data_IF_797705487587
#
_entry.id   IF_797705487587
#
_cell.length_a   1.000
_cell.length_b   1.000
_cell.length_c   1.000
_cell.angle_alpha   90.00
_cell.angle_beta   90.00
_cell.angle_gamma   90.00
#
_symmetry.space_group_name_H-M   'P 1'
#
loop_
_entity.id
_entity.type
_entity.pdbx_description
1 polymer ?
2 non-polymer ?
#
# COMPACT_ATOMS: atom_id res chain seq x y z
N UNK A 22 21.57 -14.36 30.30
CA UNK A 22 20.35 -14.99 29.79
C UNK A 22 19.99 -14.46 28.40
N UNK A 23 20.60 -15.04 27.36
CA UNK A 23 20.32 -14.56 25.99
C UNK A 23 18.94 -14.94 25.48
N UNK A 24 18.24 -15.89 26.11
CA UNK A 24 16.88 -16.23 25.70
C UNK A 24 15.91 -15.12 26.08
N UNK A 25 15.96 -14.67 27.33
CA UNK A 25 15.06 -13.61 27.77
C UNK A 25 15.48 -12.24 27.25
N UNK A 26 16.78 -12.03 27.05
CA UNK A 26 17.26 -10.74 26.54
C UNK A 26 16.89 -10.54 25.08
N UNK A 27 16.74 -11.64 24.33
CA UNK A 27 16.36 -11.50 22.93
C UNK A 27 14.88 -11.24 22.73
N UNK A 28 14.05 -11.42 23.76
CA UNK A 28 12.63 -11.10 23.67
C UNK A 28 12.28 -9.78 24.33
N UNK A 29 13.19 -9.19 25.10
CA UNK A 29 12.95 -7.90 25.73
C UNK A 29 13.80 -6.78 25.16
N UNK A 30 14.93 -7.09 24.54
CA UNK A 30 15.78 -6.08 23.94
C UNK A 30 15.83 -6.13 22.42
N UNK A 31 15.38 -7.23 21.81
CA UNK A 31 15.38 -7.35 20.36
C UNK A 31 13.97 -7.43 19.79
N UNK A 32 13.16 -8.39 20.23
CA UNK A 32 11.81 -8.54 19.70
C UNK A 32 10.91 -7.42 20.18
N UNK A 33 11.05 -7.03 21.45
CA UNK A 33 10.28 -5.90 21.97
C UNK A 33 10.71 -4.58 21.34
N UNK A 34 11.96 -4.50 20.87
CA UNK A 34 12.39 -3.35 20.09
C UNK A 34 12.00 -3.47 18.63
N UNK A 35 11.86 -4.70 18.13
CA UNK A 35 11.47 -4.91 16.75
C UNK A 35 10.01 -4.55 16.53
N UNK A 36 9.16 -4.85 17.51
CA UNK A 36 7.78 -4.41 17.48
C UNK A 36 7.62 -2.96 17.93
N UNK A 37 8.66 -2.36 18.48
CA UNK A 37 8.63 -0.94 18.78
C UNK A 37 9.05 -0.10 17.60
N UNK A 38 9.97 -0.58 16.76
CA UNK A 38 10.30 0.14 15.54
C UNK A 38 9.16 0.08 14.54
N UNK A 39 8.62 -1.12 14.31
CA UNK A 39 7.51 -1.28 13.37
C UNK A 39 6.25 -0.55 13.77
N UNK A 40 6.08 -0.28 15.07
CA UNK A 40 5.05 0.64 15.51
C UNK A 40 5.45 2.08 15.21
N UNK A 41 6.71 2.43 15.51
CA UNK A 41 7.15 3.81 15.39
C UNK A 41 7.64 4.16 13.98
N UNK A 42 7.78 3.18 13.08
CA UNK A 42 8.04 3.53 11.69
C UNK A 42 6.77 3.92 10.97
N UNK A 43 5.67 3.23 11.28
CA UNK A 43 4.38 3.52 10.66
C UNK A 43 3.55 4.49 11.49
N UNK A 44 4.12 5.64 11.89
CA UNK A 44 3.35 6.70 12.51
C UNK A 44 3.75 8.01 11.84
N UNK A 45 2.89 8.49 10.95
CA UNK A 45 3.04 9.78 10.28
C UNK A 45 1.67 10.42 10.37
N UNK A 46 1.43 11.30 11.36
CA UNK A 46 0.09 11.86 11.54
C UNK A 46 -0.38 12.74 10.40
N UNK A 47 0.53 13.33 9.63
CA UNK A 47 0.12 14.17 8.53
C UNK A 47 0.22 13.48 7.18
N UNK A 48 0.17 12.15 7.18
CA UNK A 48 0.31 11.43 5.91
C UNK A 48 -1.01 11.39 5.14
N UNK A 49 -2.12 11.21 5.84
CA UNK A 49 -3.42 11.30 5.17
C UNK A 49 -3.74 12.74 4.80
N UNK A 50 -3.22 13.70 5.55
CA UNK A 50 -3.42 15.12 5.27
C UNK A 50 -2.22 15.68 4.50
N UNK A 51 -1.92 15.05 3.36
CA UNK A 51 -0.96 15.57 2.42
C UNK A 51 -1.66 16.32 1.30
N UNK A 52 -2.66 15.70 0.69
CA UNK A 52 -3.42 16.31 -0.39
C UNK A 52 -4.33 17.46 0.09
N UNK A 53 -4.94 17.45 1.28
CA UNK A 53 -5.50 18.70 1.79
C UNK A 53 -4.45 19.73 2.17
N UNK A 54 -3.22 19.32 2.46
CA UNK A 54 -2.18 20.29 2.76
C UNK A 54 -1.69 20.96 1.49
N UNK A 55 -1.59 20.22 0.38
CA UNK A 55 -1.19 20.81 -0.89
C UNK A 55 -2.28 21.72 -1.44
N UNK A 56 -3.53 21.26 -1.41
CA UNK A 56 -4.64 22.01 -1.97
C UNK A 56 -5.16 23.09 -1.03
N UNK A 57 -4.64 23.18 0.19
CA UNK A 57 -5.08 24.18 1.13
C UNK A 57 -4.41 25.51 0.89
N UNK A 58 -4.60 26.46 1.82
CA UNK A 58 -3.99 27.79 1.66
C UNK A 58 -2.52 27.86 2.07
N UNK A 59 -1.92 26.73 2.48
CA UNK A 59 -0.51 26.75 2.86
C UNK A 59 0.40 26.65 1.64
N UNK A 60 0.13 25.70 0.74
CA UNK A 60 0.92 25.51 -0.47
C UNK A 60 0.29 26.15 -1.69
N UNK A 61 -1.04 26.25 -1.73
CA UNK A 61 -1.82 26.89 -2.79
C UNK A 61 -1.56 26.24 -4.15
N UNK A 62 -1.88 24.96 -4.24
CA UNK A 62 -1.85 24.23 -5.50
C UNK A 62 -3.26 24.10 -6.05
N UNK A 63 -3.38 24.18 -7.38
CA UNK A 63 -4.66 23.95 -8.01
C UNK A 63 -5.01 22.47 -7.94
N UNK A 64 -6.31 22.17 -7.99
CA UNK A 64 -6.75 20.78 -7.97
C UNK A 64 -6.39 20.07 -9.26
N UNK A 65 -6.33 20.79 -10.37
CA UNK A 65 -5.88 20.24 -11.64
C UNK A 65 -4.37 20.20 -11.76
N UNK A 66 -3.65 20.66 -10.73
CA UNK A 66 -2.20 20.67 -10.72
C UNK A 66 -1.59 19.53 -9.91
N UNK A 67 -2.36 18.94 -8.99
CA UNK A 67 -1.90 17.79 -8.24
C UNK A 67 -2.53 16.49 -8.71
N UNK A 68 -3.48 16.53 -9.63
CA UNK A 68 -4.05 15.32 -10.18
C UNK A 68 -3.54 15.01 -11.58
N UNK A 69 -2.81 15.94 -12.20
CA UNK A 69 -2.25 15.72 -13.52
C UNK A 69 -0.75 16.00 -13.59
N UNK A 70 -0.15 16.51 -12.53
CA UNK A 70 1.27 16.81 -12.55
C UNK A 70 2.05 16.32 -11.34
N UNK A 71 1.40 16.11 -10.20
CA UNK A 71 2.08 15.65 -8.99
C UNK A 71 1.87 14.17 -8.75
N UNK A 72 0.61 13.73 -8.68
CA UNK A 72 0.26 12.34 -8.41
C UNK A 72 0.61 11.34 -9.54
N UNK A 73 0.61 11.68 -10.84
CA UNK A 73 1.18 10.73 -11.80
C UNK A 73 2.69 10.49 -11.66
N UNK A 74 3.43 11.34 -10.95
CA UNK A 74 4.82 11.02 -10.66
C UNK A 74 4.93 9.96 -9.58
N UNK A 75 3.90 9.80 -8.75
CA UNK A 75 3.89 8.73 -7.76
C UNK A 75 3.78 7.36 -8.41
N UNK A 76 3.14 7.28 -9.57
CA UNK A 76 3.02 6.02 -10.29
C UNK A 76 4.18 5.76 -11.24
N UNK A 77 4.85 6.81 -11.71
CA UNK A 77 6.00 6.65 -12.60
C UNK A 77 7.23 6.23 -11.82
N UNK A 78 7.56 6.98 -10.77
CA UNK A 78 8.77 6.72 -10.02
C UNK A 78 8.65 5.45 -9.18
N UNK A 79 7.44 4.99 -8.88
CA UNK A 79 7.27 3.68 -8.28
C UNK A 79 7.69 2.58 -9.24
N UNK A 80 7.43 2.75 -10.53
CA UNK A 80 7.93 1.79 -11.52
C UNK A 80 9.45 1.83 -11.62
N UNK A 81 10.04 3.01 -11.44
CA UNK A 81 11.48 3.15 -11.61
C UNK A 81 12.27 2.60 -10.42
N UNK A 82 11.71 2.65 -9.21
CA UNK A 82 12.44 2.26 -8.02
C UNK A 82 11.95 0.94 -7.44
N UNK A 83 11.04 0.24 -8.12
CA UNK A 83 10.54 -1.01 -7.56
C UNK A 83 11.58 -2.12 -7.64
N UNK A 84 12.28 -2.22 -8.76
CA UNK A 84 13.34 -3.21 -8.92
C UNK A 84 14.65 -2.81 -8.23
N UNK A 85 15.15 -1.56 -8.29
CA UNK A 85 16.40 -1.27 -7.54
C UNK A 85 16.25 -1.29 -6.02
N UNK A 86 15.07 -1.02 -5.47
CA UNK A 86 14.93 -1.13 -4.02
C UNK A 86 14.84 -2.59 -3.60
N UNK A 87 14.11 -3.41 -4.36
CA UNK A 87 13.97 -4.82 -4.04
C UNK A 87 15.29 -5.58 -4.20
N UNK A 88 16.16 -5.14 -5.10
CA UNK A 88 17.49 -5.74 -5.17
C UNK A 88 18.43 -5.19 -4.11
N UNK A 89 18.29 -3.92 -3.74
CA UNK A 89 19.06 -3.37 -2.63
C UNK A 89 18.54 -3.85 -1.27
N UNK A 90 17.31 -4.35 -1.22
CA UNK A 90 16.76 -4.86 0.02
C UNK A 90 17.44 -6.13 0.49
N UNK A 91 17.66 -7.06 -0.42
CA UNK A 91 18.31 -8.33 -0.09
C UNK A 91 19.85 -8.27 -0.13
N UNK A 92 20.39 -7.30 -0.86
CA UNK A 92 21.84 -7.18 -0.95
C UNK A 92 22.44 -6.53 0.28
N UNK A 93 21.76 -5.52 0.82
CA UNK A 93 22.24 -4.79 1.99
C UNK A 93 21.75 -5.38 3.29
N UNK A 94 21.10 -6.54 3.25
CA UNK A 94 20.54 -7.26 4.41
C UNK A 94 19.53 -6.40 5.17
N UNK A 95 18.65 -5.75 4.43
CA UNK A 95 17.34 -5.25 4.86
C UNK A 95 17.37 -4.08 5.84
N UNK A 96 18.52 -3.77 6.44
CA UNK A 96 18.62 -2.71 7.43
C UNK A 96 18.81 -1.30 6.83
N UNK A 97 19.73 -1.06 5.86
CA UNK A 97 19.81 0.31 5.32
C UNK A 97 18.63 0.71 4.46
N UNK A 98 17.85 -0.26 3.95
CA UNK A 98 16.65 0.09 3.21
C UNK A 98 15.54 0.49 4.17
N UNK A 99 15.54 -0.04 5.39
CA UNK A 99 14.68 0.52 6.42
C UNK A 99 15.17 1.88 6.90
N UNK A 100 16.45 2.17 6.72
CA UNK A 100 16.95 3.53 6.95
C UNK A 100 16.69 4.41 5.74
N UNK A 101 16.71 3.83 4.53
CA UNK A 101 16.38 4.59 3.33
C UNK A 101 14.89 4.91 3.27
N UNK A 102 14.05 3.99 3.76
CA UNK A 102 12.62 4.27 3.88
C UNK A 102 12.35 5.32 4.94
N UNK A 103 13.15 5.33 6.00
CA UNK A 103 13.00 6.37 7.01
C UNK A 103 13.52 7.71 6.54
N UNK A 104 14.63 7.72 5.81
CA UNK A 104 15.21 8.97 5.33
C UNK A 104 14.44 9.55 4.15
N UNK A 105 13.77 8.71 3.35
CA UNK A 105 12.93 9.25 2.30
C UNK A 105 11.62 9.80 2.86
N UNK A 106 11.21 9.31 4.02
CA UNK A 106 10.01 9.86 4.63
C UNK A 106 10.37 11.25 5.12
N UNK A 107 11.53 11.40 5.75
CA UNK A 107 11.94 12.72 6.19
C UNK A 107 12.11 13.64 4.99
N UNK A 108 12.61 13.10 3.88
CA UNK A 108 12.77 13.90 2.67
C UNK A 108 11.44 14.22 1.99
N UNK A 109 10.39 13.45 2.26
CA UNK A 109 9.06 13.81 1.78
C UNK A 109 8.52 14.99 2.58
N UNK A 110 8.60 14.91 3.90
CA UNK A 110 8.06 15.98 4.73
C UNK A 110 8.94 17.22 4.71
N UNK A 111 10.21 17.10 4.37
CA UNK A 111 11.03 18.30 4.16
C UNK A 111 10.73 18.98 2.84
N UNK A 112 10.07 18.29 1.91
CA UNK A 112 9.61 18.92 0.68
C UNK A 112 8.18 19.41 0.78
N UNK A 113 7.37 18.82 1.67
CA UNK A 113 6.04 19.38 1.95
C UNK A 113 6.15 20.71 2.67
N UNK A 114 7.06 20.80 3.64
CA UNK A 114 7.14 21.98 4.48
C UNK A 114 7.93 23.11 3.84
N UNK A 115 8.91 22.78 2.99
CA UNK A 115 9.80 23.79 2.42
C UNK A 115 9.64 23.99 0.93
N UNK A 116 9.25 22.95 0.20
CA UNK A 116 9.02 23.12 -1.23
C UNK A 116 7.72 23.83 -1.50
N UNK A 117 7.72 24.62 -2.58
CA UNK A 117 6.54 25.42 -2.91
C UNK A 117 6.14 25.28 -4.37
N UNK A 118 7.11 24.98 -5.23
CA UNK A 118 6.85 24.94 -6.67
C UNK A 118 6.20 23.61 -7.04
N UNK A 119 5.79 23.52 -8.31
CA UNK A 119 5.20 22.29 -8.82
C UNK A 119 6.25 21.25 -9.12
N UNK A 120 7.53 21.64 -9.19
CA UNK A 120 8.60 20.68 -9.44
C UNK A 120 9.10 20.04 -8.15
N UNK A 121 8.98 20.74 -7.02
CA UNK A 121 9.43 20.17 -5.75
C UNK A 121 8.49 19.07 -5.29
N UNK A 122 7.19 19.20 -5.54
CA UNK A 122 6.25 18.15 -5.16
C UNK A 122 6.29 16.97 -6.09
N UNK A 123 6.81 17.12 -7.31
CA UNK A 123 7.11 15.96 -8.12
C UNK A 123 8.30 15.20 -7.57
N UNK A 124 9.24 15.92 -6.96
CA UNK A 124 10.34 15.28 -6.26
C UNK A 124 9.87 14.66 -4.95
N UNK A 125 8.81 15.22 -4.37
CA UNK A 125 8.24 14.65 -3.14
C UNK A 125 7.61 13.30 -3.40
N UNK A 126 6.95 13.14 -4.56
CA UNK A 126 6.39 11.84 -4.91
C UNK A 126 7.43 10.85 -5.38
N UNK A 127 8.60 11.32 -5.81
CA UNK A 127 9.69 10.40 -6.10
C UNK A 127 10.25 9.81 -4.81
N UNK A 128 10.38 10.64 -3.78
CA UNK A 128 10.80 10.12 -2.47
C UNK A 128 9.68 9.38 -1.77
N UNK A 129 8.42 9.63 -2.15
CA UNK A 129 7.32 8.90 -1.53
C UNK A 129 7.16 7.52 -2.16
N UNK A 130 7.55 7.37 -3.42
CA UNK A 130 7.45 6.07 -4.06
C UNK A 130 8.61 5.18 -3.67
N UNK A 131 9.68 5.76 -3.12
CA UNK A 131 10.74 4.95 -2.53
C UNK A 131 10.23 4.26 -1.28
N UNK A 132 9.54 5.01 -0.43
CA UNK A 132 8.99 4.46 0.81
C UNK A 132 7.87 3.48 0.53
N UNK A 133 7.22 3.63 -0.62
CA UNK A 133 6.13 2.75 -1.01
C UNK A 133 6.64 1.40 -1.49
N UNK A 134 7.89 1.38 -1.95
CA UNK A 134 8.50 0.14 -2.44
C UNK A 134 9.39 -0.49 -1.39
N UNK A 135 9.86 0.33 -0.44
CA UNK A 135 10.74 -0.15 0.63
C UNK A 135 9.93 -0.54 1.85
N UNK A 136 8.62 -0.68 1.69
CA UNK A 136 7.74 -1.05 2.79
C UNK A 136 7.85 -2.55 3.02
N UNK A 137 8.05 -3.28 1.93
CA UNK A 137 8.20 -4.72 2.00
C UNK A 137 9.49 -5.10 2.72
N UNK A 138 10.45 -4.18 2.73
CA UNK A 138 11.71 -4.46 3.41
C UNK A 138 11.49 -4.95 4.83
N UNK A 139 10.60 -4.28 5.57
CA UNK A 139 10.40 -4.63 6.97
C UNK A 139 9.67 -5.95 7.12
N UNK A 140 8.78 -6.28 6.20
CA UNK A 140 8.05 -7.54 6.29
C UNK A 140 8.95 -8.73 5.95
N UNK A 141 9.95 -8.52 5.11
CA UNK A 141 10.94 -9.55 4.81
C UNK A 141 12.18 -9.44 5.69
N UNK A 142 12.29 -8.38 6.49
CA UNK A 142 13.38 -8.29 7.45
C UNK A 142 13.18 -9.27 8.60
N UNK A 143 11.94 -9.54 8.99
CA UNK A 143 11.69 -10.45 10.10
C UNK A 143 11.95 -11.89 9.69
N UNK A 144 11.78 -12.21 8.41
CA UNK A 144 12.00 -13.59 7.98
C UNK A 144 13.48 -13.93 7.98
N UNK A 145 14.34 -13.00 7.60
CA UNK A 145 15.76 -13.26 7.55
C UNK A 145 16.44 -13.08 8.90
N UNK A 146 15.78 -12.42 9.85
CA UNK A 146 16.39 -12.15 11.15
C UNK A 146 16.15 -13.27 12.14
N UNK A 147 14.89 -13.58 12.43
CA UNK A 147 14.58 -14.49 13.53
C UNK A 147 14.67 -15.93 13.04
N UNK A 148 14.76 -16.85 14.01
CA UNK A 148 14.87 -18.27 13.71
C UNK A 148 13.56 -18.80 13.13
N UNK A 149 13.62 -19.80 12.25
CA UNK A 149 12.39 -20.34 11.66
C UNK A 149 11.49 -21.04 12.65
N UNK A 150 12.01 -21.54 13.77
CA UNK A 150 11.16 -22.15 14.76
C UNK A 150 10.36 -21.12 15.54
N UNK A 151 10.88 -19.90 15.65
CA UNK A 151 10.19 -18.83 16.35
C UNK A 151 9.95 -17.64 15.42
N UNK A 152 9.50 -17.92 14.20
CA UNK A 152 9.19 -16.86 13.25
C UNK A 152 7.72 -16.48 13.25
N UNK A 153 6.81 -17.45 13.33
CA UNK A 153 5.38 -17.14 13.25
C UNK A 153 4.87 -16.44 14.51
N UNK A 154 5.63 -16.48 15.61
CA UNK A 154 5.27 -15.72 16.80
C UNK A 154 5.85 -14.31 16.77
N UNK A 155 7.06 -14.13 16.23
CA UNK A 155 7.64 -12.80 16.16
C UNK A 155 6.98 -12.00 15.04
N UNK A 156 6.77 -12.63 13.87
CA UNK A 156 6.06 -11.95 12.80
C UNK A 156 4.59 -11.74 13.12
N UNK A 157 4.01 -12.55 14.00
CA UNK A 157 2.65 -12.27 14.46
C UNK A 157 2.59 -11.04 15.32
N UNK A 158 3.62 -10.82 16.15
CA UNK A 158 3.69 -9.61 16.95
C UNK A 158 4.12 -8.42 16.13
N UNK A 159 4.91 -8.64 15.07
CA UNK A 159 5.44 -7.54 14.28
C UNK A 159 4.39 -6.94 13.36
N UNK A 160 3.54 -7.79 12.76
CA UNK A 160 2.46 -7.26 11.92
C UNK A 160 1.35 -6.66 12.76
N UNK A 161 1.15 -7.16 13.99
CA UNK A 161 0.18 -6.56 14.89
C UNK A 161 0.69 -5.29 15.54
N UNK A 162 1.99 -5.00 15.42
CA UNK A 162 2.52 -3.72 15.85
C UNK A 162 2.58 -2.71 14.70
N UNK A 163 2.71 -3.20 13.46
CA UNK A 163 2.59 -2.32 12.31
C UNK A 163 1.15 -1.87 12.14
N UNK A 164 0.21 -2.82 12.20
CA UNK A 164 -1.20 -2.50 12.05
C UNK A 164 -1.72 -1.65 13.20
N UNK A 165 -1.14 -1.79 14.39
CA UNK A 165 -1.45 -0.87 15.48
C UNK A 165 -0.82 0.49 15.22
N UNK A 166 0.29 0.53 14.49
CA UNK A 166 0.90 1.80 14.15
C UNK A 166 0.14 2.56 13.08
N UNK A 167 -0.30 1.85 12.03
CA UNK A 167 -1.05 2.47 10.94
C UNK A 167 -2.39 2.99 11.44
N UNK A 168 -3.01 2.29 12.39
CA UNK A 168 -4.26 2.76 12.97
C UNK A 168 -4.03 3.99 13.83
N UNK A 169 -2.99 3.98 14.67
CA UNK A 169 -2.75 5.13 15.53
C UNK A 169 -2.04 6.27 14.80
N UNK A 170 -1.56 6.06 13.57
CA UNK A 170 -1.06 7.17 12.79
C UNK A 170 -2.20 8.04 12.29
N UNK A 171 -3.30 7.41 11.89
CA UNK A 171 -4.45 8.13 11.38
C UNK A 171 -5.41 8.57 12.46
N UNK A 172 -5.34 7.97 13.65
CA UNK A 172 -6.13 8.45 14.78
C UNK A 172 -5.47 9.68 15.39
N UNK A 173 -4.16 9.62 15.63
CA UNK A 173 -3.43 10.78 16.15
C UNK A 173 -3.41 11.93 15.15
N UNK A 174 -3.40 11.62 13.86
CA UNK A 174 -3.54 12.68 12.87
C UNK A 174 -4.92 13.29 12.86
N UNK A 175 -5.95 12.52 13.22
CA UNK A 175 -7.30 13.04 13.22
C UNK A 175 -7.61 13.79 14.51
N UNK A 176 -7.10 13.32 15.64
CA UNK A 176 -7.39 13.97 16.91
C UNK A 176 -6.68 15.31 17.03
N UNK A 177 -5.52 15.46 16.38
CA UNK A 177 -4.84 16.75 16.41
C UNK A 177 -5.56 17.77 15.54
N UNK A 178 -6.09 17.35 14.40
CA UNK A 178 -6.78 18.26 13.50
C UNK A 178 -8.17 18.60 14.03
N UNK A 179 -8.94 17.59 14.42
CA UNK A 179 -10.34 17.82 14.80
C UNK A 179 -10.46 18.25 16.26
N UNK A 180 -9.96 17.43 17.18
CA UNK A 180 -10.10 17.75 18.60
C UNK A 180 -9.09 18.81 19.02
N UNK A 181 -7.84 18.68 18.58
CA UNK A 181 -6.81 19.60 19.01
C UNK A 181 -6.73 20.90 18.25
N UNK A 182 -7.43 21.00 17.11
CA UNK A 182 -7.45 22.19 16.25
C UNK A 182 -6.07 22.59 15.74
N UNK A 183 -5.18 21.61 15.58
CA UNK A 183 -3.84 21.86 15.05
C UNK A 183 -3.94 22.01 13.55
N UNK A 184 -3.35 23.08 13.02
CA UNK A 184 -3.38 23.32 11.59
C UNK A 184 -2.50 22.30 10.86
N UNK A 185 -2.62 22.28 9.53
CA UNK A 185 -1.87 21.32 8.72
C UNK A 185 -0.39 21.63 8.68
N UNK A 186 0.00 22.88 8.86
CA UNK A 186 1.42 23.21 8.88
C UNK A 186 2.07 22.72 10.16
N UNK A 187 1.39 22.86 11.29
CA UNK A 187 1.93 22.38 12.56
C UNK A 187 1.78 20.87 12.69
N UNK A 188 0.90 20.26 11.90
CA UNK A 188 0.77 18.81 11.94
C UNK A 188 1.93 18.14 11.22
N UNK A 189 2.40 18.73 10.12
CA UNK A 189 3.54 18.14 9.42
C UNK A 189 4.86 18.37 10.15
N UNK A 190 4.93 19.39 11.02
CA UNK A 190 6.08 19.50 11.92
C UNK A 190 6.05 18.42 12.99
N UNK A 191 4.85 18.01 13.41
CA UNK A 191 4.71 16.90 14.34
C UNK A 191 5.07 15.60 13.63
N UNK A 192 4.63 15.43 12.38
CA UNK A 192 4.96 14.23 11.62
C UNK A 192 6.44 14.20 11.26
N UNK A 193 7.10 15.36 11.18
CA UNK A 193 8.54 15.36 10.97
C UNK A 193 9.28 14.96 12.24
N UNK A 194 8.68 15.17 13.41
CA UNK A 194 9.30 14.75 14.65
C UNK A 194 9.20 13.26 14.86
N UNK A 195 8.10 12.63 14.42
CA UNK A 195 7.97 11.18 14.52
C UNK A 195 8.73 10.45 13.42
N UNK A 196 9.24 11.16 12.42
CA UNK A 196 10.01 10.54 11.36
C UNK A 196 11.51 10.70 11.53
N UNK A 197 11.97 11.81 12.14
CA UNK A 197 13.36 11.88 12.53
C UNK A 197 13.66 10.97 13.71
N UNK A 198 12.64 10.69 14.53
CA UNK A 198 12.79 9.71 15.61
C UNK A 198 12.78 8.28 15.07
N UNK A 199 12.09 8.04 13.95
CA UNK A 199 12.09 6.72 13.35
C UNK A 199 13.33 6.45 12.51
N UNK A 200 14.06 7.49 12.13
CA UNK A 200 15.37 7.29 11.51
C UNK A 200 16.38 6.84 12.56
N UNK A 201 16.32 7.45 13.76
CA UNK A 201 17.20 7.09 14.86
C UNK A 201 16.92 5.66 15.33
N UNK A 202 15.64 5.26 15.35
CA UNK A 202 15.30 3.91 15.75
C UNK A 202 15.72 2.89 14.70
N UNK A 203 15.75 3.27 13.43
CA UNK A 203 16.18 2.37 12.37
C UNK A 203 17.68 2.18 12.32
N UNK A 204 18.46 3.01 13.01
CA UNK A 204 19.90 2.84 13.06
C UNK A 204 20.31 1.70 13.97
N UNK A 205 19.50 1.38 14.97
CA UNK A 205 19.85 0.40 15.98
C UNK A 205 19.21 -0.95 15.73
N UNK A 206 18.65 -1.16 14.55
CA UNK A 206 18.11 -2.47 14.20
C UNK A 206 19.23 -3.44 13.90
N UNK A 207 19.09 -4.67 14.40
CA UNK A 207 20.12 -5.68 14.20
C UNK A 207 20.07 -6.21 12.78
N UNK A 208 21.20 -6.17 12.09
CA UNK A 208 21.26 -6.70 10.74
C UNK A 208 21.19 -8.22 10.78
N UNK A 209 20.39 -8.85 9.92
CA UNK A 209 20.27 -10.31 9.94
C UNK A 209 21.53 -10.98 9.44
N UNK A 210 21.77 -12.18 9.96
CA UNK A 210 22.96 -12.93 9.60
C UNK A 210 22.90 -13.45 8.17
N UNK A 211 21.70 -13.55 7.63
CA UNK A 211 21.52 -14.04 6.28
C UNK A 211 20.37 -13.35 5.59
N UNK A 212 20.43 -13.27 4.28
CA UNK A 212 19.36 -12.68 3.49
C UNK A 212 18.72 -13.78 2.65
N UNK A 213 17.85 -13.38 1.72
CA UNK A 213 17.09 -14.34 0.94
C UNK A 213 17.73 -14.69 -0.40
N UNK A 214 18.35 -13.72 -1.07
CA UNK A 214 18.92 -13.97 -2.38
C UNK A 214 20.43 -13.79 -2.44
N UNK A 215 20.95 -12.66 -1.99
CA UNK A 215 22.34 -12.30 -2.26
C UNK A 215 23.28 -12.56 -1.09
N UNK A 216 22.75 -12.89 0.09
CA UNK A 216 23.57 -13.17 1.27
C UNK A 216 23.09 -14.45 1.95
N UNK A 217 22.87 -15.49 1.15
CA UNK A 217 22.38 -16.75 1.69
C UNK A 217 23.51 -17.52 2.36
N UNK A 218 23.15 -18.61 3.02
CA UNK A 218 24.09 -19.55 3.58
C UNK A 218 24.07 -20.85 2.80
N UNK A 219 25.02 -21.73 3.13
CA UNK A 219 25.25 -23.03 2.46
C UNK A 219 25.47 -22.84 0.95
N UNK A 220 26.26 -21.82 0.59
CA UNK A 220 26.59 -21.56 -0.80
C UNK A 220 27.64 -22.55 -1.30
N UNK A 251 19.55 -27.31 -8.40
CA UNK A 251 20.77 -27.45 -7.62
C UNK A 251 21.24 -26.10 -7.07
N UNK A 252 21.10 -25.06 -7.88
CA UNK A 252 21.50 -23.72 -7.51
C UNK A 252 20.30 -22.95 -6.97
N UNK A 253 20.47 -21.64 -6.78
CA UNK A 253 19.35 -20.79 -6.39
C UNK A 253 18.61 -20.21 -7.59
N UNK A 254 19.17 -20.35 -8.80
CA UNK A 254 18.51 -19.90 -10.02
C UNK A 254 18.03 -21.04 -10.90
N UNK A 255 18.74 -22.17 -10.92
CA UNK A 255 18.31 -23.31 -11.71
C UNK A 255 17.17 -24.08 -11.06
N UNK A 256 17.13 -24.14 -9.73
CA UNK A 256 16.03 -24.77 -9.03
C UNK A 256 14.80 -23.86 -8.99
N UNK A 257 15.01 -22.55 -8.91
CA UNK A 257 13.90 -21.61 -8.79
C UNK A 257 13.16 -21.46 -10.11
N UNK A 258 13.85 -21.55 -11.24
CA UNK A 258 13.19 -21.50 -12.54
C UNK A 258 12.61 -22.84 -12.96
N UNK A 259 12.84 -23.90 -12.20
CA UNK A 259 12.16 -25.18 -12.39
C UNK A 259 11.01 -25.36 -11.41
N UNK A 260 11.13 -24.83 -10.19
CA UNK A 260 10.01 -24.79 -9.28
C UNK A 260 8.93 -23.83 -9.78
N UNK A 261 9.32 -22.77 -10.49
CA UNK A 261 8.33 -21.87 -11.07
C UNK A 261 7.59 -22.52 -12.24
N UNK A 262 8.29 -23.35 -13.01
CA UNK A 262 7.66 -24.01 -14.14
C UNK A 262 6.64 -25.06 -13.75
N UNK A 263 6.75 -25.63 -12.57
CA UNK A 263 5.77 -26.58 -12.04
C UNK A 263 4.72 -25.92 -11.16
N UNK A 264 4.88 -24.63 -10.86
CA UNK A 264 3.91 -23.89 -10.07
C UNK A 264 3.16 -22.83 -10.87
N UNK A 265 3.60 -22.55 -12.09
CA UNK A 265 2.88 -21.63 -12.96
C UNK A 265 1.69 -22.29 -13.66
N UNK A 266 1.59 -23.61 -13.60
CA UNK A 266 0.48 -24.33 -14.20
C UNK A 266 -0.65 -24.61 -13.21
N UNK A 267 -0.55 -24.08 -12.00
CA UNK A 267 -1.64 -24.24 -11.04
C UNK A 267 -2.79 -23.32 -11.40
N UNK A 268 -4.04 -23.80 -11.37
CA UNK A 268 -5.16 -22.92 -11.72
C UNK A 268 -5.44 -21.84 -10.70
N UNK A 269 -5.06 -22.05 -9.43
CA UNK A 269 -5.26 -21.03 -8.41
C UNK A 269 -4.13 -20.01 -8.36
N UNK A 270 -2.99 -20.29 -8.98
CA UNK A 270 -1.94 -19.30 -9.03
C UNK A 270 -2.12 -18.33 -10.19
N UNK A 271 -2.50 -18.83 -11.37
CA UNK A 271 -2.74 -17.94 -12.50
C UNK A 271 -3.96 -17.07 -12.30
N UNK A 272 -4.95 -17.56 -11.56
CA UNK A 272 -6.17 -16.79 -11.33
C UNK A 272 -5.91 -15.63 -10.37
N UNK A 273 -5.08 -15.85 -9.36
CA UNK A 273 -4.81 -14.82 -8.37
C UNK A 273 -3.56 -14.01 -8.68
N UNK A 274 -2.72 -14.43 -9.62
CA UNK A 274 -1.68 -13.54 -10.09
C UNK A 274 -2.23 -12.56 -11.11
N UNK A 275 -3.17 -13.00 -11.94
CA UNK A 275 -3.86 -12.08 -12.85
C UNK A 275 -4.77 -11.12 -12.10
N UNK A 276 -5.22 -11.50 -10.90
CA UNK A 276 -5.92 -10.53 -10.05
C UNK A 276 -4.95 -9.54 -9.43
N UNK A 277 -3.75 -10.01 -9.06
CA UNK A 277 -2.78 -9.11 -8.44
C UNK A 277 -2.20 -8.13 -9.45
N UNK A 278 -2.19 -8.47 -10.73
CA UNK A 278 -1.69 -7.55 -11.74
C UNK A 278 -2.70 -6.43 -11.98
N UNK A 279 -3.96 -6.79 -12.20
CA UNK A 279 -4.94 -5.83 -12.71
C UNK A 279 -5.83 -5.23 -11.63
N UNK A 280 -6.26 -6.00 -10.64
CA UNK A 280 -7.11 -5.42 -9.60
C UNK A 280 -6.30 -4.62 -8.59
N UNK A 281 -5.09 -5.06 -8.27
CA UNK A 281 -4.25 -4.30 -7.35
C UNK A 281 -3.64 -3.06 -7.98
N UNK A 282 -3.69 -2.93 -9.30
CA UNK A 282 -3.27 -1.68 -9.94
C UNK A 282 -4.40 -0.68 -9.98
N UNK A 283 -5.62 -1.12 -10.29
CA UNK A 283 -6.77 -0.24 -10.22
C UNK A 283 -7.15 0.13 -8.81
N UNK A 284 -6.78 -0.67 -7.82
CA UNK A 284 -6.99 -0.30 -6.43
C UNK A 284 -6.09 0.86 -6.04
N UNK A 285 -4.80 0.78 -6.41
CA UNK A 285 -3.87 1.83 -6.05
C UNK A 285 -4.08 3.10 -6.84
N UNK A 286 -4.74 3.01 -8.01
CA UNK A 286 -5.15 4.23 -8.70
C UNK A 286 -6.30 4.93 -8.00
N UNK A 287 -7.07 4.23 -7.19
CA UNK A 287 -8.10 4.90 -6.41
C UNK A 287 -7.51 5.53 -5.16
N UNK A 288 -6.59 4.84 -4.49
CA UNK A 288 -6.02 5.30 -3.23
C UNK A 288 -5.19 6.57 -3.42
N UNK A 289 -4.52 6.71 -4.57
CA UNK A 289 -3.76 7.93 -4.85
C UNK A 289 -4.70 9.12 -5.05
N UNK A 290 -5.80 8.91 -5.77
CA UNK A 290 -6.64 10.00 -6.25
C UNK A 290 -7.93 10.16 -5.48
N UNK A 291 -8.09 9.48 -4.34
CA UNK A 291 -9.33 9.66 -3.59
C UNK A 291 -9.26 10.89 -2.68
N UNK A 292 -8.06 11.36 -2.33
CA UNK A 292 -7.96 12.54 -1.51
C UNK A 292 -8.06 13.82 -2.31
N UNK A 293 -7.82 13.74 -3.63
CA UNK A 293 -8.12 14.84 -4.51
C UNK A 293 -9.61 14.88 -4.86
N UNK A 294 -10.31 13.76 -4.67
CA UNK A 294 -11.74 13.72 -4.92
C UNK A 294 -12.52 14.22 -3.71
N UNK A 295 -12.04 13.94 -2.50
CA UNK A 295 -12.68 14.45 -1.30
C UNK A 295 -12.49 15.96 -1.18
N UNK A 296 -11.40 16.48 -1.73
CA UNK A 296 -11.21 17.93 -1.79
C UNK A 296 -12.01 18.56 -2.92
N UNK A 297 -12.52 17.76 -3.87
CA UNK A 297 -13.43 18.26 -4.88
C UNK A 297 -14.87 18.22 -4.43
N UNK A 298 -15.23 17.24 -3.60
CA UNK A 298 -16.58 17.17 -3.06
C UNK A 298 -16.80 18.27 -2.03
N UNK A 299 -15.91 18.36 -1.03
CA UNK A 299 -16.04 19.31 0.06
C UNK A 299 -14.75 20.08 0.24
N UNK A 300 -14.56 21.19 -0.49
CA UNK A 300 -13.40 22.05 -0.23
C UNK A 300 -13.66 23.04 0.88
N UNK A 301 -12.79 23.07 1.89
CA UNK A 301 -13.05 23.85 3.10
C UNK A 301 -12.03 24.95 3.34
N UNK A 302 -10.73 24.61 3.34
CA UNK A 302 -9.65 25.41 3.95
C UNK A 302 -10.00 25.78 5.39
N UNK A 303 -10.60 24.82 6.10
CA UNK A 303 -11.16 24.98 7.43
C UNK A 303 -10.74 23.77 8.24
N UNK A 304 -9.43 23.52 8.34
CA UNK A 304 -8.87 22.21 8.66
C UNK A 304 -9.12 21.78 10.10
N UNK A 305 -10.39 21.56 10.42
CA UNK A 305 -10.81 20.77 11.56
C UNK A 305 -11.99 19.89 11.21
N UNK A 306 -12.43 19.88 9.95
CA UNK A 306 -13.55 19.11 9.47
C UNK A 306 -13.15 18.29 8.24
N UNK A 307 -11.88 17.96 8.13
CA UNK A 307 -11.39 17.29 6.93
C UNK A 307 -11.69 15.80 6.96
N UNK A 308 -11.36 15.15 8.08
CA UNK A 308 -11.63 13.72 8.34
C UNK A 308 -11.01 12.81 7.28
N UNK A 309 -9.76 13.06 6.94
CA UNK A 309 -9.01 12.12 6.11
C UNK A 309 -8.26 11.09 6.94
N UNK A 310 -8.12 11.32 8.24
CA UNK A 310 -7.54 10.33 9.12
C UNK A 310 -8.60 9.39 9.66
N UNK A 311 -9.82 9.88 9.80
CA UNK A 311 -10.93 9.02 10.22
C UNK A 311 -11.36 8.07 9.12
N UNK A 312 -11.08 8.39 7.86
CA UNK A 312 -11.30 7.45 6.76
C UNK A 312 -10.05 6.65 6.43
N UNK A 313 -8.95 6.89 7.13
CA UNK A 313 -7.74 6.09 7.01
C UNK A 313 -7.47 5.25 8.24
N UNK A 314 -8.15 5.52 9.36
CA UNK A 314 -8.11 4.65 10.52
C UNK A 314 -9.25 3.65 10.51
N UNK A 315 -10.44 4.08 10.10
CA UNK A 315 -11.54 3.14 9.94
C UNK A 315 -11.37 2.24 8.72
N UNK A 316 -10.49 2.61 7.79
CA UNK A 316 -10.15 1.71 6.70
C UNK A 316 -9.09 0.70 7.12
N UNK A 317 -8.26 1.04 8.10
CA UNK A 317 -7.31 0.08 8.65
C UNK A 317 -8.02 -0.84 9.64
N UNK A 318 -9.01 -0.33 10.36
CA UNK A 318 -9.78 -1.16 11.27
C UNK A 318 -10.69 -2.12 10.51
N UNK A 319 -11.32 -1.64 9.42
CA UNK A 319 -12.08 -2.55 8.57
C UNK A 319 -11.15 -3.42 7.75
N UNK A 320 -9.96 -2.93 7.44
CA UNK A 320 -8.99 -3.75 6.74
C UNK A 320 -8.40 -4.84 7.61
N UNK A 321 -8.42 -4.67 8.93
CA UNK A 321 -7.97 -5.72 9.83
C UNK A 321 -9.08 -6.72 10.11
N UNK A 322 -10.34 -6.30 10.05
CA UNK A 322 -11.46 -7.22 10.26
C UNK A 322 -11.62 -8.14 9.06
N UNK A 323 -11.61 -7.57 7.86
CA UNK A 323 -11.79 -8.37 6.65
C UNK A 323 -10.56 -9.21 6.32
N UNK A 324 -9.42 -8.87 6.93
CA UNK A 324 -8.19 -9.62 6.77
C UNK A 324 -8.33 -10.82 7.69
N UNK A 325 -8.87 -10.57 8.89
CA UNK A 325 -9.11 -11.63 9.86
C UNK A 325 -10.23 -12.56 9.41
N UNK A 326 -11.25 -12.00 8.76
CA UNK A 326 -12.37 -12.79 8.27
C UNK A 326 -12.06 -13.52 6.96
N UNK A 327 -10.87 -13.34 6.40
CA UNK A 327 -10.46 -14.07 5.22
C UNK A 327 -9.60 -15.29 5.54
N UNK A 328 -9.29 -15.50 6.81
CA UNK A 328 -8.57 -16.71 7.19
C UNK A 328 -9.44 -17.94 7.15
N UNK A 329 -10.76 -17.78 7.15
CA UNK A 329 -11.64 -18.93 7.05
C UNK A 329 -11.92 -19.22 5.57
N UNK A 330 -12.22 -18.15 4.85
CA UNK A 330 -12.49 -18.26 3.42
C UNK A 330 -11.26 -18.62 2.62
N UNK A 331 -10.06 -18.28 3.11
CA UNK A 331 -8.81 -18.60 2.40
C UNK A 331 -8.70 -20.05 1.97
N UNK A 332 -9.07 -20.99 2.83
CA UNK A 332 -9.06 -22.39 2.46
C UNK A 332 -10.48 -22.93 2.21
N UNK A 333 -11.54 -22.27 2.67
CA UNK A 333 -12.88 -22.83 2.42
C UNK A 333 -13.54 -22.58 1.04
N UNK A 334 -13.36 -21.37 0.53
CA UNK A 334 -13.89 -20.82 -0.72
C UNK A 334 -12.76 -20.70 -1.74
N UNK A 335 -12.18 -21.85 -2.09
CA UNK A 335 -11.12 -21.90 -3.09
C UNK A 335 -11.59 -22.42 -4.43
N UNK A 336 -12.64 -23.24 -4.45
CA UNK A 336 -13.22 -23.65 -5.71
C UNK A 336 -14.02 -22.51 -6.34
N UNK A 337 -14.81 -21.82 -5.53
CA UNK A 337 -15.55 -20.63 -5.99
C UNK A 337 -14.68 -19.40 -5.81
N UNK A 338 -13.61 -19.37 -6.61
CA UNK A 338 -12.60 -18.31 -6.52
C UNK A 338 -12.72 -17.28 -7.64
N UNK A 339 -13.57 -17.52 -8.63
CA UNK A 339 -13.89 -16.51 -9.63
C UNK A 339 -15.17 -15.77 -9.33
N UNK A 340 -16.15 -16.42 -8.69
CA UNK A 340 -17.31 -15.71 -8.18
C UNK A 340 -16.94 -14.81 -7.02
N UNK A 341 -15.89 -15.18 -6.27
CA UNK A 341 -15.45 -14.34 -5.16
C UNK A 341 -14.71 -13.11 -5.65
N UNK A 342 -13.99 -13.22 -6.76
CA UNK A 342 -13.33 -12.04 -7.33
C UNK A 342 -14.36 -11.15 -8.02
N UNK A 343 -15.22 -11.75 -8.84
CA UNK A 343 -16.22 -10.99 -9.58
C UNK A 343 -17.37 -10.51 -8.71
N UNK A 344 -17.42 -10.90 -7.44
CA UNK A 344 -18.42 -10.38 -6.53
C UNK A 344 -17.88 -9.21 -5.74
N UNK A 345 -16.57 -9.16 -5.56
CA UNK A 345 -15.94 -8.06 -4.85
C UNK A 345 -15.50 -6.96 -5.80
N UNK A 346 -15.01 -7.33 -7.00
CA UNK A 346 -14.69 -6.31 -8.01
C UNK A 346 -15.94 -5.61 -8.52
N UNK A 347 -17.08 -6.31 -8.56
CA UNK A 347 -18.34 -5.64 -8.85
C UNK A 347 -18.77 -4.74 -7.71
N UNK A 348 -18.40 -5.07 -6.47
CA UNK A 348 -18.62 -4.16 -5.36
C UNK A 348 -17.66 -2.97 -5.43
N UNK A 349 -16.41 -3.22 -5.83
CA UNK A 349 -15.47 -2.12 -6.03
C UNK A 349 -15.83 -1.27 -7.24
N UNK A 350 -16.51 -1.85 -8.23
CA UNK A 350 -16.96 -1.05 -9.37
C UNK A 350 -18.13 -0.17 -9.01
N UNK A 351 -18.86 -0.49 -7.96
CA UNK A 351 -19.94 0.36 -7.50
C UNK A 351 -19.47 1.43 -6.55
N UNK A 352 -18.51 1.08 -5.69
CA UNK A 352 -18.01 2.03 -4.71
C UNK A 352 -17.09 3.07 -5.33
N UNK A 353 -16.42 2.74 -6.44
CA UNK A 353 -15.67 3.75 -7.18
C UNK A 353 -16.64 4.64 -7.94
N UNK A 354 -17.71 4.07 -8.48
CA UNK A 354 -18.74 4.87 -9.13
C UNK A 354 -19.50 5.74 -8.14
N UNK A 355 -19.66 5.27 -6.90
CA UNK A 355 -20.27 6.09 -5.87
C UNK A 355 -19.40 7.26 -5.49
N UNK A 356 -18.07 7.10 -5.58
CA UNK A 356 -17.16 8.22 -5.34
C UNK A 356 -17.24 9.24 -6.47
N UNK A 357 -17.49 8.78 -7.70
CA UNK A 357 -17.54 9.66 -8.85
C UNK A 357 -18.90 10.31 -9.05
N UNK A 358 -19.90 9.94 -8.25
CA UNK A 358 -21.25 10.44 -8.43
C UNK A 358 -21.67 11.46 -7.40
N UNK A 359 -21.11 11.42 -6.20
CA UNK A 359 -21.45 12.37 -5.14
C UNK A 359 -20.83 13.72 -5.43
N UNK A 360 -21.65 14.77 -5.35
CA UNK A 360 -21.19 16.12 -5.63
C UNK A 360 -21.54 17.15 -4.56
N UNK A 361 -22.51 16.89 -3.70
CA UNK A 361 -22.86 17.85 -2.67
C UNK A 361 -21.83 17.78 -1.54
N UNK A 362 -21.51 18.93 -0.91
CA UNK A 362 -20.59 18.90 0.23
C UNK A 362 -21.20 18.27 1.47
N UNK A 363 -22.52 18.20 1.58
CA UNK A 363 -23.16 17.53 2.70
C UNK A 363 -23.17 16.01 2.55
N UNK A 364 -22.82 15.50 1.36
CA UNK A 364 -22.70 14.07 1.12
C UNK A 364 -21.25 13.60 1.09
N UNK A 365 -20.38 14.24 1.88
CA UNK A 365 -18.99 13.82 1.92
C UNK A 365 -18.84 12.57 2.77
N UNK A 366 -19.70 12.37 3.77
CA UNK A 366 -19.61 11.19 4.61
C UNK A 366 -20.07 9.93 3.91
N UNK A 367 -20.71 10.06 2.74
CA UNK A 367 -20.89 8.90 1.87
C UNK A 367 -19.60 8.57 1.14
N UNK A 368 -18.78 9.58 0.81
CA UNK A 368 -17.52 9.33 0.13
C UNK A 368 -16.48 8.71 1.06
N UNK A 369 -16.57 8.98 2.36
CA UNK A 369 -15.69 8.29 3.31
C UNK A 369 -16.11 6.84 3.46
N UNK A 370 -17.41 6.57 3.56
CA UNK A 370 -17.90 5.21 3.70
C UNK A 370 -17.92 4.44 2.39
N UNK A 371 -17.67 5.08 1.26
CA UNK A 371 -17.50 4.38 0.00
C UNK A 371 -16.02 4.15 -0.33
N UNK A 372 -15.12 4.63 0.53
CA UNK A 372 -13.70 4.31 0.41
C UNK A 372 -13.22 3.38 1.51
N UNK A 373 -13.78 3.52 2.71
CA UNK A 373 -13.54 2.54 3.77
C UNK A 373 -14.08 1.17 3.36
N UNK A 374 -15.27 1.16 2.74
CA UNK A 374 -15.81 -0.08 2.21
C UNK A 374 -15.08 -0.54 0.96
N UNK A 375 -14.47 0.39 0.22
CA UNK A 375 -13.67 0.01 -0.93
C UNK A 375 -12.35 -0.60 -0.50
N UNK A 376 -11.63 0.10 0.39
CA UNK A 376 -10.35 -0.40 0.87
C UNK A 376 -10.51 -1.55 1.85
N UNK A 377 -11.71 -1.75 2.39
CA UNK A 377 -11.98 -2.87 3.24
C UNK A 377 -12.36 -4.12 2.47
N UNK A 378 -13.01 -3.94 1.31
CA UNK A 378 -13.36 -5.10 0.50
C UNK A 378 -12.18 -5.58 -0.34
N UNK A 379 -11.24 -4.69 -0.66
CA UNK A 379 -10.02 -5.14 -1.33
C UNK A 379 -9.16 -5.97 -0.39
N UNK A 380 -9.00 -5.52 0.85
CA UNK A 380 -8.22 -6.24 1.85
C UNK A 380 -8.90 -7.51 2.36
N UNK A 381 -10.11 -7.82 1.88
CA UNK A 381 -10.68 -9.14 2.09
C UNK A 381 -10.07 -10.16 1.15
N UNK A 382 -9.75 -9.74 -0.08
CA UNK A 382 -9.26 -10.67 -1.09
C UNK A 382 -7.76 -10.94 -1.00
N UNK A 383 -7.00 -10.03 -0.41
CA UNK A 383 -5.54 -10.16 -0.33
C UNK A 383 -5.09 -11.32 0.56
N UNK A 384 -5.69 -11.63 1.73
CA UNK A 384 -5.30 -12.89 2.40
C UNK A 384 -5.71 -14.13 1.63
N UNK A 385 -6.77 -14.06 0.84
CA UNK A 385 -7.09 -15.15 -0.05
C UNK A 385 -6.11 -15.19 -1.22
N UNK A 386 -5.65 -14.01 -1.65
CA UNK A 386 -4.71 -13.97 -2.77
C UNK A 386 -3.34 -14.48 -2.37
N UNK A 387 -2.85 -14.06 -1.21
CA UNK A 387 -1.51 -14.47 -0.80
C UNK A 387 -1.46 -15.90 -0.30
N UNK A 388 -2.59 -16.51 0.01
CA UNK A 388 -2.59 -17.93 0.35
C UNK A 388 -2.60 -18.81 -0.89
N UNK A 389 -3.41 -18.45 -1.89
CA UNK A 389 -3.50 -19.29 -3.08
C UNK A 389 -2.28 -19.13 -3.98
N UNK A 390 -1.63 -17.96 -3.95
CA UNK A 390 -0.39 -17.78 -4.70
C UNK A 390 0.76 -18.48 -3.96
N UNK A 391 0.96 -18.15 -2.70
CA UNK A 391 2.05 -18.71 -1.91
C UNK A 391 1.58 -19.91 -1.09
N UNK A 392 1.08 -20.92 -1.80
CA UNK A 392 0.66 -22.16 -1.14
C UNK A 392 1.78 -23.20 -1.13
N UNK A 393 2.25 -23.59 -2.33
CA UNK A 393 3.31 -24.57 -2.47
C UNK A 393 4.63 -23.94 -2.87
N UNK A 394 4.79 -22.63 -2.65
CA UNK A 394 5.96 -21.90 -3.11
C UNK A 394 6.97 -21.74 -1.99
N UNK A 395 8.25 -21.93 -2.32
CA UNK A 395 9.32 -21.65 -1.39
C UNK A 395 9.47 -20.14 -1.21
N UNK A 396 10.13 -19.77 -0.12
CA UNK A 396 10.34 -18.37 0.22
C UNK A 396 11.10 -17.65 -0.88
N UNK A 397 12.08 -18.33 -1.47
CA UNK A 397 12.85 -17.71 -2.55
C UNK A 397 11.97 -17.47 -3.76
N UNK A 398 10.96 -18.30 -3.97
CA UNK A 398 10.06 -18.12 -5.10
C UNK A 398 8.86 -17.26 -4.74
N UNK A 399 8.44 -17.29 -3.46
CA UNK A 399 7.34 -16.44 -3.04
C UNK A 399 7.71 -14.97 -3.09
N UNK A 400 8.95 -14.63 -2.76
CA UNK A 400 9.40 -13.25 -2.89
C UNK A 400 9.66 -12.86 -4.34
N UNK A 401 9.70 -13.81 -5.26
CA UNK A 401 9.89 -13.52 -6.68
C UNK A 401 8.57 -13.43 -7.42
N UNK A 402 7.59 -14.27 -7.06
CA UNK A 402 6.28 -14.20 -7.71
C UNK A 402 5.54 -12.94 -7.26
N UNK A 403 5.58 -12.64 -5.96
CA UNK A 403 5.00 -11.39 -5.48
C UNK A 403 5.81 -10.17 -5.89
N UNK A 404 7.08 -10.34 -6.27
CA UNK A 404 7.83 -9.25 -6.84
C UNK A 404 7.56 -9.04 -8.31
N UNK A 405 7.21 -10.10 -9.02
CA UNK A 405 6.81 -9.98 -10.42
C UNK A 405 5.37 -9.48 -10.52
N UNK A 406 4.50 -9.94 -9.63
CA UNK A 406 3.11 -9.47 -9.60
C UNK A 406 3.02 -8.00 -9.23
N UNK A 407 3.88 -7.54 -8.32
CA UNK A 407 3.88 -6.11 -8.00
C UNK A 407 4.55 -5.29 -9.10
N UNK A 408 5.46 -5.89 -9.86
CA UNK A 408 6.05 -5.17 -10.97
C UNK A 408 5.11 -5.10 -12.17
N UNK A 409 4.41 -6.19 -12.47
CA UNK A 409 3.44 -6.16 -13.55
C UNK A 409 2.19 -5.37 -13.19
N UNK A 410 1.89 -5.23 -11.90
CA UNK A 410 0.84 -4.31 -11.51
C UNK A 410 1.29 -2.86 -11.70
N UNK A 411 2.54 -2.57 -11.40
CA UNK A 411 3.06 -1.21 -11.56
C UNK A 411 3.28 -0.87 -13.03
N UNK A 412 3.50 -1.87 -13.88
CA UNK A 412 3.54 -1.62 -15.32
C UNK A 412 2.16 -1.22 -15.81
N UNK A 413 1.13 -1.99 -15.45
CA UNK A 413 -0.23 -1.69 -15.90
C UNK A 413 -0.89 -0.59 -15.08
N UNK A 414 -0.23 -0.10 -14.03
CA UNK A 414 -0.65 1.13 -13.38
C UNK A 414 -0.01 2.35 -14.02
N UNK A 415 1.24 2.23 -14.48
CA UNK A 415 1.90 3.31 -15.21
C UNK A 415 1.23 3.57 -16.54
N UNK A 416 0.68 2.53 -17.17
CA UNK A 416 -0.01 2.70 -18.45
C UNK A 416 -1.31 3.47 -18.27
N UNK A 417 -2.08 3.15 -17.24
CA UNK A 417 -3.33 3.87 -17.00
C UNK A 417 -3.05 5.27 -16.47
N UNK A 418 -1.98 5.45 -15.68
CA UNK A 418 -1.68 6.78 -15.17
C UNK A 418 -1.13 7.70 -16.25
N UNK A 419 -0.44 7.16 -17.25
CA UNK A 419 0.02 8.03 -18.33
C UNK A 419 -1.10 8.36 -19.29
N UNK A 420 -2.00 7.42 -19.56
CA UNK A 420 -3.08 7.66 -20.51
C UNK A 420 -4.17 8.52 -19.87
N UNK A 421 -4.72 8.05 -18.75
CA UNK A 421 -5.92 8.68 -18.19
C UNK A 421 -5.56 9.91 -17.37
N UNK A 422 -4.52 9.82 -16.54
CA UNK A 422 -4.31 10.80 -15.48
C UNK A 422 -3.36 11.93 -15.87
N UNK A 423 -2.28 11.63 -16.60
CA UNK A 423 -1.24 12.62 -16.82
C UNK A 423 -1.66 13.66 -17.83
N UNK A 424 -1.06 14.85 -17.72
CA UNK A 424 -1.36 15.96 -18.62
C UNK A 424 -0.79 15.76 -20.01
N UNK A 425 0.10 14.79 -20.19
CA UNK A 425 0.58 14.45 -21.53
C UNK A 425 -0.40 13.54 -22.25
N UNK A 426 -0.94 12.54 -21.56
CA UNK A 426 -1.91 11.66 -22.18
C UNK A 426 -3.27 12.28 -22.40
N UNK A 427 -4.02 12.48 -21.34
CA UNK A 427 -5.34 13.10 -21.44
C UNK A 427 -5.54 14.25 -20.48
N UNK A 428 -5.03 14.14 -19.25
CA UNK A 428 -5.22 15.19 -18.26
C UNK A 428 -6.65 15.28 -17.76
N UNK A 429 -7.23 14.16 -17.38
CA UNK A 429 -8.63 14.18 -16.96
C UNK A 429 -8.73 14.62 -15.50
N UNK A 430 -9.75 15.41 -15.15
CA UNK A 430 -9.99 15.73 -13.75
C UNK A 430 -10.48 14.50 -13.00
N UNK A 431 -10.47 14.61 -11.67
CA UNK A 431 -10.59 13.42 -10.80
C UNK A 431 -11.97 12.82 -10.85
N UNK A 432 -12.99 13.65 -11.08
CA UNK A 432 -14.34 13.10 -11.20
C UNK A 432 -14.57 12.43 -12.54
N UNK A 433 -13.93 12.94 -13.59
CA UNK A 433 -13.97 12.32 -14.91
C UNK A 433 -12.90 11.26 -15.08
N UNK A 434 -12.21 10.91 -14.00
CA UNK A 434 -11.20 9.86 -13.96
C UNK A 434 -11.66 8.66 -13.15
N UNK A 435 -12.42 8.90 -12.07
CA UNK A 435 -13.03 7.82 -11.32
C UNK A 435 -14.16 7.16 -12.08
N UNK A 436 -14.74 7.84 -13.07
CA UNK A 436 -15.68 7.18 -13.96
C UNK A 436 -14.97 6.27 -14.96
N UNK A 437 -13.66 6.45 -15.13
CA UNK A 437 -12.86 5.54 -15.94
C UNK A 437 -12.16 4.47 -15.11
N UNK A 438 -12.20 4.57 -13.78
CA UNK A 438 -11.79 3.47 -12.92
C UNK A 438 -12.97 2.60 -12.51
N UNK A 439 -14.17 3.18 -12.50
CA UNK A 439 -15.37 2.37 -12.28
C UNK A 439 -15.69 1.52 -13.51
N UNK A 440 -15.42 2.04 -14.71
CA UNK A 440 -15.58 1.23 -15.91
C UNK A 440 -14.49 0.16 -15.97
N UNK A 441 -13.26 0.52 -15.57
CA UNK A 441 -12.16 -0.43 -15.54
C UNK A 441 -12.40 -1.55 -14.53
N UNK A 442 -13.03 -1.23 -13.41
CA UNK A 442 -13.38 -2.26 -12.45
C UNK A 442 -14.60 -3.07 -12.90
N UNK A 443 -15.50 -2.46 -13.68
CA UNK A 443 -16.64 -3.19 -14.20
C UNK A 443 -16.22 -4.10 -15.35
N UNK A 444 -15.30 -3.63 -16.19
CA UNK A 444 -14.74 -4.48 -17.25
C UNK A 444 -13.95 -5.63 -16.65
N UNK A 445 -13.22 -5.37 -15.56
CA UNK A 445 -12.52 -6.44 -14.88
C UNK A 445 -13.47 -7.39 -14.15
N UNK A 446 -14.61 -6.89 -13.70
CA UNK A 446 -15.54 -7.74 -12.97
C UNK A 446 -16.33 -8.66 -13.89
N UNK A 447 -16.57 -8.25 -15.14
CA UNK A 447 -17.32 -9.10 -16.06
C UNK A 447 -16.37 -9.95 -16.88
N UNK A 448 -15.09 -9.94 -16.52
CA UNK A 448 -14.15 -10.90 -17.07
C UNK A 448 -14.03 -12.12 -16.17
N UNK A 449 -13.91 -11.91 -14.86
CA UNK A 449 -13.91 -13.04 -13.93
C UNK A 449 -15.29 -13.67 -13.82
N UNK A 450 -16.35 -12.90 -14.06
CA UNK A 450 -17.68 -13.50 -14.06
C UNK A 450 -17.93 -14.29 -15.33
N UNK A 451 -17.51 -13.76 -16.48
CA UNK A 451 -17.55 -14.54 -17.72
C UNK A 451 -16.49 -15.63 -17.74
N UNK A 452 -15.45 -15.50 -16.91
CA UNK A 452 -14.55 -16.61 -16.69
C UNK A 452 -15.09 -17.65 -15.74
N UNK A 453 -16.11 -17.31 -14.96
CA UNK A 453 -16.78 -18.25 -14.07
C UNK A 453 -17.91 -18.99 -14.76
N UNK A 454 -18.58 -18.35 -15.71
CA UNK A 454 -19.58 -19.06 -16.50
C UNK A 454 -18.93 -20.06 -17.46
N UNK A 455 -17.74 -19.74 -17.95
CA UNK A 455 -16.99 -20.62 -18.84
C UNK A 455 -16.15 -21.64 -18.06
N UNK A 456 -16.27 -21.67 -16.75
CA UNK A 456 -15.60 -22.67 -15.91
C UNK A 456 -16.57 -23.43 -15.03
N UNK A 457 -17.57 -22.75 -14.46
CA UNK A 457 -18.56 -23.42 -13.65
C UNK A 457 -19.54 -24.20 -14.50
N UNK A 458 -20.02 -23.59 -15.58
CA UNK A 458 -20.93 -24.23 -16.52
C UNK A 458 -20.18 -24.82 -17.72
N UNK A 459 -18.97 -25.29 -17.49
CA UNK A 459 -18.16 -25.93 -18.53
C UNK A 459 -18.49 -27.41 -18.56
N UNK A 460 -19.30 -27.79 -19.55
CA UNK A 460 -19.82 -29.15 -19.77
C UNK A 460 -20.54 -29.71 -18.54
X LIG B 1 4.63 -9.33 -1.15
X LIG B 1 1.64 -7.72 -0.16
X LIG B 1 2.57 -8.81 -0.18
X LIG B 1 3.59 -8.47 -0.96
X LIG B 1 4.63 -10.53 -0.54
X LIG B 1 3.61 -10.88 0.27
X LIG B 1 2.58 -10.04 0.45
X LIG B 1 1.70 -10.62 1.28
X LIG B 1 2.19 -11.82 1.60
X LIG B 1 3.34 -11.99 0.97
X LIG B 1 4.07 -13.19 1.16
X LIG B 1 4.50 -13.25 2.60
X LIG B 1 5.93 -13.22 2.65
X LIG B 1 3.88 -14.46 3.18
X LIG B 1 3.37 -15.22 2.06
X LIG B 1 1.99 -15.88 2.38
X LIG B 1 1.49 -15.58 3.74
X LIG B 1 -0.19 -15.77 4.09
X LIG B 1 -1.11 -15.07 3.11
X LIG B 1 -0.53 -15.47 5.73
X LIG B 1 0.73 -14.97 6.36
X LIG B 1 1.42 -16.08 7.03
X LIG B 1 0.52 -17.01 7.66
X LIG B 1 2.21 -15.40 8.11
X LIG B 1 3.52 -14.92 7.67
X LIG B 1 4.01 -15.66 6.47
X LIG B 1 5.05 -14.64 5.59
X LIG B 1 4.82 -15.27 3.96
X LIG B 1 4.45 -13.25 5.62
X LIG B 1 6.46 -14.52 6.09
X LIG B 1 1.37 -14.25 8.50
X LIG B 1 0.44 -14.04 7.39
X LIG B 1 0.62 -12.63 6.85
X LIG B 1 1.60 -12.35 5.97
X LIG B 1 1.54 -11.03 5.67
X LIG B 1 -0.05 -11.50 7.11
X LIG B 1 0.53 -10.50 6.36
X LIG B 1 -0.03 -9.06 6.43
X LIG B 1 -1.14 -8.77 7.28
X LIG B 1 -1.75 -9.82 8.07
X LIG B 1 -2.88 -9.53 8.93
X LIG B 1 -1.21 -11.19 7.99
X LIG B 1 0.47 -8.20 5.79
X LIG B 1 -0.47 -17.26 3.89
X LIG B 1 3.20 -14.32 0.92
X LIG C 1 6.23 -8.88 1.96
X LIG C 1 4.31 -10.51 4.44
X LIG C 1 4.66 -9.39 3.59
X LIG C 1 5.70 -9.74 2.85
X LIG C 1 5.69 -7.64 1.82
X LIG C 1 4.64 -7.27 2.57
X LIG C 1 4.11 -8.13 3.44
X LIG C 1 3.08 -7.52 4.06
X LIG C 1 2.98 -6.29 3.54
X LIG C 1 3.94 -6.14 2.62
X LIG C 1 4.08 -4.91 1.91
X LIG C 1 3.25 -4.92 0.64
X LIG C 1 4.06 -4.45 -0.44
X LIG C 1 2.10 -4.06 0.92
X LIG C 1 2.59 -3.13 1.93
X LIG C 1 1.42 -2.76 2.88
X LIG C 1 0.91 -3.99 3.50
X LIG C 1 -0.21 -3.88 4.81
X LIG C 1 0.28 -4.50 6.09
X LIG C 1 -1.80 -4.31 4.39
X LIG C 1 -1.82 -4.69 2.95
X LIG C 1 -2.32 -3.58 2.09
X LIG C 1 -3.25 -2.74 2.76
X LIG C 1 -3.01 -4.28 0.94
X LIG C 1 -2.10 -4.58 -0.18
X LIG C 1 -1.01 -3.59 -0.27
X LIG C 1 0.34 -4.30 -1.04
X LIG C 1 1.60 -3.36 -0.27
X LIG C 1 0.45 -5.73 -0.52
X LIG C 1 0.32 -4.38 -2.54
X LIG C 1 -3.51 -5.54 1.54
X LIG C 1 -2.75 -5.73 2.78
X LIG C 1 -2.02 -7.05 2.71
X LIG C 1 -0.96 -7.22 1.88
X LIG C 1 -0.51 -8.49 2.04
X LIG C 1 -2.22 -8.21 3.36
X LIG C 1 -1.27 -9.11 2.94
X LIG C 1 -1.25 -10.53 3.51
X LIG C 1 -2.22 -10.93 4.49
X LIG C 1 -3.21 -9.98 4.93
X LIG C 1 -4.21 -10.38 5.93
X LIG C 1 -3.24 -8.62 4.38
X LIG C 1 -0.43 -11.31 3.15
X LIG C 1 -0.29 -2.38 5.13
X LIG C 1 3.63 -3.80 2.70
#
# INVERSE_FOLDING_TARGET
MGSMVPSSPAVEKQVPVEPGPDPELRSWRHLVCYLCFYGFMAQIRPGESFITPYLLGPDKNFTREQVTNEITPVLSYSYLAVLVPVFLLTDYLRYTPVLLLQGLSFVSVWLLLLLGHSVAHMQLMELFYSVTMAARIAYSSYIFSLVRPARYQRVAGYSRAAVLLGVFTSSVLGQLLVTVGRVSFSTLNYISLAFLTFSVVLALFLKRPKRSLFFNRDDRGRCETSASELERMNPGPGGKLGHALRVACGDSVLARMLRELGDSLRRPQLRLWSLWWVFNSAGYYLVVYYVHILWNEVDPTTNSARVYNGAADAASTLLGAITSFAAGFVKIRWARWSKLLIAGVTATQAGLVFLLAHTRHPSSIWLCYAAFVLFRGSYQFLVPIATFQIASSLSKELCALVFGVNTFFATIVKTIITFIVSDVRGLGLPVRKQFQLYSVYFLILSIIYFLGAMLDGLRHCQRGHHPRQPPAQGLRSAAEEKAAQALSVQDKGLGGLQPAQSPPLSPEDKLGSENLYLEVLFQGPFQGGSGGSGHHHHHHHHHH
1SY C2 N01 C6 N1 N3 C4 C5 N7 C8 N9 C1' C2' O2' C3' C4' C16 O17 P18 O19 O20 C21 C22 O23 C24 C25 O26 P27 O28 O29 O30 O31 C32 N33 C34 N35 C36 C37 C38 N39 C40 N41 N42 O43 O44 O4'
1SY C2 N01 C6 N1 N3 C4 C5 N7 C8 N9 C1' C2' O2' C3' C4' C16 O17 P18 O19 O20 C21 C22 O23 C24 C25 O26 P27 O28 O29 O30 O31 C32 N33 C34 N35 C36 C37 C38 N39 C40 N41 N42 O43 O44 O4'
#
